data_IF_159241397833
#
_entry.id   IF_159241397833
#
_cell.length_a   1.000
_cell.length_b   1.000
_cell.length_c   1.000
_cell.angle_alpha   90.00
_cell.angle_beta   90.00
_cell.angle_gamma   90.00
#
_symmetry.space_group_name_H-M   'P 1'
#
loop_
_entity.id
_entity.type
_entity.pdbx_description
1 polymer ?
#
# COMPACT_ATOMS: atom_id res chain seq x y z
N UNK A 1 -2.23 -42.60 16.58
CA UNK A 1 -1.66 -41.19 16.16
C UNK A 1 -2.55 -39.99 16.77
N UNK A 2 -2.07 -39.30 17.20
CA UNK A 2 -2.96 -38.09 17.76
C UNK A 2 -3.66 -37.20 15.78
N UNK A 3 -5.08 -36.83 16.31
CA UNK A 3 -4.83 -36.14 15.31
C UNK A 3 -4.45 -34.51 14.90
N UNK A 4 -4.00 -34.21 16.18
CA UNK A 4 -2.99 -33.01 16.26
C UNK A 4 -1.80 -33.07 15.84
N UNK A 5 -1.31 -33.88 15.62
CA UNK A 5 0.29 -34.42 15.56
C UNK A 5 0.02 -34.42 13.66
N UNK A 6 -0.47 -35.10 12.95
CA UNK A 6 -1.25 -35.39 11.88
C UNK A 6 -1.41 -33.75 11.31
N UNK A 7 -2.37 -33.03 11.96
CA UNK A 7 -2.46 -31.36 11.46
C UNK A 7 -1.11 -30.66 11.40
N UNK A 8 -0.44 -30.79 12.87
CA UNK A 8 1.15 -30.20 12.72
C UNK A 8 2.42 -30.48 11.95
N UNK A 9 1.90 -31.86 11.35
CA UNK A 9 3.13 -32.21 9.94
C UNK A 9 2.31 -31.56 8.97
N UNK A 10 0.72 -31.48 8.45
CA UNK A 10 0.39 -31.15 7.47
C UNK A 10 0.74 -29.70 7.13
N UNK A 11 0.35 -29.02 8.12
CA UNK A 11 1.01 -27.51 8.39
C UNK A 11 2.46 -27.16 8.28
N UNK A 12 3.23 -27.73 8.58
CA UNK A 12 4.51 -28.06 8.38
C UNK A 12 4.81 -27.89 6.59
N UNK A 13 4.37 -28.79 6.08
CA UNK A 13 4.46 -29.35 4.89
C UNK A 13 4.18 -28.34 3.80
N UNK A 14 2.79 -27.52 3.96
CA UNK A 14 2.60 -27.02 3.92
C UNK A 14 2.86 -25.66 3.66
N UNK A 15 3.86 -24.97 4.88
CA UNK A 15 4.61 -23.98 4.93
C UNK A 15 5.55 -23.95 4.13
N UNK A 16 6.34 -25.22 4.25
CA UNK A 16 7.59 -25.27 3.23
C UNK A 16 7.20 -25.08 1.58
N UNK A 17 5.73 -25.86 1.25
CA UNK A 17 5.43 -25.95 0.11
C UNK A 17 5.34 -24.35 -0.42
N UNK A 18 4.93 -23.69 0.36
CA UNK A 18 3.75 -22.00 0.19
C UNK A 18 5.87 -21.44 -0.41
N UNK A 19 6.70 -21.59 0.70
CA UNK A 19 8.29 -21.17 0.33
C UNK A 19 9.18 -20.95 -0.54
N UNK A 20 8.73 -22.27 -1.48
CA UNK A 20 9.38 -22.62 -2.65
C UNK A 20 8.23 -22.47 -3.95
N UNK A 21 7.25 -21.44 -3.95
CA UNK A 21 6.50 -21.09 -4.61
C UNK A 21 5.18 -22.40 -5.10
N UNK A 22 5.39 -23.81 -4.56
CA UNK A 22 4.87 -24.88 -4.82
C UNK A 22 3.31 -24.62 -4.47
N UNK A 23 2.77 -24.41 -3.55
CA UNK A 23 1.87 -23.93 -2.65
C UNK A 23 1.31 -22.63 -2.76
N UNK A 24 0.31 -22.43 -3.23
CA UNK A 24 -0.38 -21.01 -3.02
C UNK A 24 -0.99 -20.63 -1.39
N UNK A 25 -0.30 -19.81 -0.87
CA UNK A 25 -1.02 -19.46 0.56
C UNK A 25 -2.15 -18.94 0.13
N UNK A 26 -3.28 -19.83 1.57
CA UNK A 26 -4.81 -19.74 1.36
C UNK A 26 -5.57 -18.33 1.74
N UNK A 27 -4.79 -17.34 2.07
CA UNK A 27 -4.73 -16.12 2.26
C UNK A 27 -3.61 -14.76 1.77
N UNK A 28 -3.56 -14.52 0.56
CA UNK A 28 -2.83 -13.64 0.29
C UNK A 28 -3.57 -12.07 0.16
N UNK A 29 -2.73 -11.03 0.38
CA UNK A 29 -3.50 -10.03 0.76
C UNK A 29 -2.91 -8.93 -0.17
N UNK A 30 -3.46 -8.79 -1.21
CA UNK A 30 -3.15 -8.33 -2.06
C UNK A 30 -3.56 -6.46 -1.70
N UNK A 31 -2.31 -5.94 -1.23
CA UNK A 31 -2.13 -4.13 -1.57
C UNK A 31 -1.98 -3.64 -2.26
N UNK A 32 -3.17 -3.36 -3.08
CA UNK A 32 -3.22 -2.60 -3.87
C UNK A 32 -1.99 -0.84 -4.14
N UNK A 33 -1.18 -1.17 -4.97
CA UNK A 33 -0.54 -0.16 -4.97
C UNK A 33 -1.19 0.89 -5.69
N UNK A 34 -1.51 2.11 -4.51
CA UNK A 34 -2.60 3.41 -4.82
C UNK A 34 -1.56 4.01 -6.03
N UNK A 35 -2.21 4.34 -7.18
CA UNK A 35 -1.76 5.38 -8.24
C UNK A 35 -1.86 6.64 -7.67
N UNK A 36 -0.70 7.12 -6.99
CA UNK A 36 -0.54 8.62 -6.52
C UNK A 36 -1.09 9.79 -7.83
N UNK A 37 -0.63 9.48 -9.10
CA UNK A 37 -0.99 10.59 -9.89
C UNK A 37 -2.41 10.71 -10.22
N UNK A 38 -3.43 9.22 -10.18
CA UNK A 38 -4.68 9.30 -10.13
C UNK A 38 -4.89 10.20 -9.00
N UNK A 39 -4.44 9.80 -7.81
CA UNK A 39 -5.14 10.64 -6.25
C UNK A 39 -5.07 12.22 -6.87
N UNK A 40 -3.57 12.45 -7.19
CA UNK A 40 -2.95 13.76 -7.30
C UNK A 40 -4.31 14.77 -8.02
N UNK A 41 -4.38 13.73 -9.34
CA UNK A 41 -5.31 14.57 -10.19
C UNK A 41 -7.30 14.47 -9.59
N UNK A 42 -7.33 13.59 -9.06
CA UNK A 42 -8.91 13.70 -8.34
C UNK A 42 -8.56 14.75 -7.52
N UNK A 43 -7.28 15.15 -6.84
CA UNK A 43 -8.09 16.42 -5.85
C UNK A 43 -7.71 17.82 -6.52
N UNK A 44 -7.36 17.91 -7.48
CA UNK A 44 -6.90 19.40 -8.88
C UNK A 44 -5.74 19.61 -8.67
N UNK A 45 -4.81 18.82 -7.43
CA UNK A 45 -3.21 20.20 -7.63
C UNK A 45 -2.42 19.35 -8.04
N UNK A 46 -1.65 20.90 -8.27
CA UNK A 46 -0.64 20.47 -9.15
C UNK A 46 0.67 19.43 -8.14
N UNK A 47 1.73 18.59 -9.00
CA UNK A 47 2.94 17.96 -8.31
C UNK A 47 3.35 18.56 -6.95
N UNK A 48 3.41 19.86 -7.36
CA UNK A 48 4.13 21.07 -6.04
C UNK A 48 3.48 21.57 -4.61
N UNK A 49 2.35 21.46 -5.17
CA UNK A 49 0.91 22.02 -4.18
C UNK A 49 0.68 20.81 -3.17
N UNK A 50 0.61 19.54 -4.04
CA UNK A 50 0.12 18.59 -3.58
C UNK A 50 1.28 17.97 -2.52
N UNK A 51 2.46 18.33 -3.10
CA UNK A 51 3.67 18.10 -1.84
C UNK A 51 3.76 18.52 -0.72
N UNK A 52 3.24 19.40 -0.74
CA UNK A 52 3.25 20.54 0.21
C UNK A 52 2.32 20.25 1.18
N UNK A 53 0.65 19.87 0.93
CA UNK A 53 0.08 19.31 1.12
C UNK A 53 -0.14 18.17 2.13
N UNK A 54 0.72 17.34 1.66
CA UNK A 54 0.70 15.96 2.02
C UNK A 54 2.39 15.77 2.90
N UNK A 55 2.84 16.67 2.54
CA UNK A 55 3.84 16.99 3.94
C UNK A 55 5.31 15.96 3.33
N UNK A 56 5.83 16.09 1.91
CA UNK A 56 6.74 15.67 1.55
C UNK A 56 7.23 16.26 0.25
N UNK A 57 8.29 15.87 -0.24
CA UNK A 57 9.23 16.78 -1.16
C UNK A 57 8.42 16.12 -2.62
N UNK A 58 8.56 17.31 -3.46
CA UNK A 58 8.15 17.11 -4.68
C UNK A 58 8.69 15.91 -5.23
N UNK A 59 10.07 15.66 -5.39
CA UNK A 59 11.04 14.68 -5.60
C UNK A 59 10.22 13.39 -5.29
N UNK A 60 9.81 13.02 -4.07
CA UNK A 60 9.23 11.66 -3.58
C UNK A 60 7.78 11.84 -4.58
N UNK A 61 7.14 12.76 -4.65
CA UNK A 61 5.78 12.26 -5.44
C UNK A 61 6.06 12.30 -6.83
N UNK A 62 7.21 12.96 -7.66
CA UNK A 62 7.93 12.29 -9.08
C UNK A 62 8.12 10.94 -8.67
N UNK A 63 8.65 10.35 -7.68
CA UNK A 63 9.11 8.99 -7.71
C UNK A 63 7.78 8.19 -7.51
N UNK A 64 7.11 8.47 -6.81
CA UNK A 64 5.38 8.09 -6.48
C UNK A 64 4.76 7.49 -7.84
N UNK A 65 4.86 8.98 -8.73
CA UNK A 65 4.24 8.81 -9.83
C UNK A 65 4.99 8.38 -10.71
N UNK A 66 5.77 8.03 -10.83
CA UNK A 66 6.50 7.46 -12.35
C UNK A 66 7.05 5.61 -11.72
N UNK A 67 5.98 5.16 -10.43
CA UNK A 67 6.75 3.88 -9.78
C UNK A 67 8.13 3.32 -9.11
N UNK A 68 8.54 4.11 -9.41
CA UNK A 68 10.39 4.01 -8.91
C UNK A 68 10.28 4.01 -7.32
N UNK A 69 9.80 4.46 -6.22
CA UNK A 69 9.15 4.42 -5.05
C UNK A 69 7.62 4.12 -5.16
N UNK A 70 7.89 3.06 -3.81
CA UNK A 70 6.37 2.47 -3.46
C UNK A 70 6.28 3.75 -1.91
N UNK A 71 4.86 4.21 -1.81
CA UNK A 71 4.23 4.98 -0.62
C UNK A 71 4.68 3.58 0.45
N UNK A 72 4.74 4.06 1.56
CA UNK A 72 4.52 2.80 2.81
C UNK A 72 4.37 3.38 4.21
N UNK A 73 3.51 2.56 4.65
CA UNK A 73 3.57 2.85 6.38
C UNK A 73 2.22 4.32 6.13
N UNK A 74 2.78 5.25 6.58
CA UNK A 74 1.18 6.24 7.42
C UNK A 74 1.11 7.09 5.82
N UNK A 75 2.00 6.81 5.10
CA UNK A 75 2.16 7.94 3.84
C UNK A 75 0.96 7.29 2.64
N UNK A 76 1.03 5.86 2.50
CA UNK A 76 -0.05 4.82 2.20
C UNK A 76 -1.33 5.09 2.70
N UNK A 77 -1.44 4.89 3.91
CA UNK A 77 -2.82 5.11 4.51
C UNK A 77 -3.83 6.35 4.01
N UNK A 78 -2.44 7.58 4.56
CA UNK A 78 -2.84 9.21 4.21
C UNK A 78 -3.55 9.22 2.26
N UNK A 79 -2.91 8.44 1.67
CA UNK A 79 -3.04 8.40 0.16
C UNK A 79 -4.20 7.72 0.09
N UNK A 80 -4.52 6.73 0.40
CA UNK A 80 -5.75 5.53 0.41
C UNK A 80 -7.32 6.31 1.00
N UNK A 81 -6.81 7.23 1.82
CA UNK A 81 -7.96 8.20 2.27
C UNK A 81 -8.03 9.44 1.93
N UNK A 82 -7.26 10.42 1.23
CA UNK A 82 -7.39 10.88 0.10
C UNK A 82 -7.91 10.44 -1.43
N UNK A 83 -7.54 9.12 -2.24
CA UNK A 83 -8.35 8.51 -2.65
C UNK A 83 -9.45 8.74 -2.56
N UNK A 84 -10.23 7.95 -1.27
CA UNK A 84 -11.45 8.01 -1.14
C UNK A 84 -12.43 9.25 -0.84
N UNK A 85 -11.57 10.22 -0.44
CA UNK A 85 -12.44 11.50 0.03
C UNK A 85 -11.21 12.59 -0.28
N UNK A 86 -11.43 13.18 -1.37
CA UNK A 86 -10.41 13.82 -1.69
C UNK A 86 -10.87 15.05 -1.20
N UNK A 87 -11.46 15.88 -0.51
CA UNK A 87 -11.97 17.04 -0.01
C UNK A 87 -11.09 16.94 1.53
N UNK A 88 -10.33 15.77 1.91
CA UNK A 88 -9.41 15.46 3.01
C UNK A 88 -8.47 16.11 2.72
N UNK A 89 -7.53 16.56 1.50
CA UNK A 89 -6.64 17.49 1.32
C UNK A 89 -6.67 18.89 1.41
N UNK A 90 -7.99 19.02 1.86
CA UNK A 90 -8.23 20.67 2.55
C UNK A 90 -7.88 20.89 3.95
N UNK A 91 -7.98 19.61 4.54
CA UNK A 91 -7.57 19.37 5.66
C UNK A 91 -6.15 19.91 6.12
N UNK A 92 -5.49 19.19 5.76
CA UNK A 92 -4.02 19.10 5.18
C UNK A 92 -3.22 20.42 5.10
N UNK A 93 -3.41 21.42 5.07
CA UNK A 93 -3.75 22.61 4.32
C UNK A 93 -3.27 23.40 6.26
N UNK A 94 -3.35 23.16 7.10
CA UNK A 94 -3.03 24.06 8.06
C UNK A 94 -2.32 22.96 9.38
N UNK A 95 -1.28 22.03 8.81
CA UNK A 95 -0.36 21.64 9.55
C UNK A 95 1.11 21.82 9.51
#
# INVERSE_FOLDING_TARGET
MSDFFNDLMTSAKQAVAISHDELKAGRVTEIAIPDVKEIRKKTGYKQKDFALLVGVSLSLVEAWEQHRRIPSGSSLKLLVMIDRYPSLINELSGI
#
